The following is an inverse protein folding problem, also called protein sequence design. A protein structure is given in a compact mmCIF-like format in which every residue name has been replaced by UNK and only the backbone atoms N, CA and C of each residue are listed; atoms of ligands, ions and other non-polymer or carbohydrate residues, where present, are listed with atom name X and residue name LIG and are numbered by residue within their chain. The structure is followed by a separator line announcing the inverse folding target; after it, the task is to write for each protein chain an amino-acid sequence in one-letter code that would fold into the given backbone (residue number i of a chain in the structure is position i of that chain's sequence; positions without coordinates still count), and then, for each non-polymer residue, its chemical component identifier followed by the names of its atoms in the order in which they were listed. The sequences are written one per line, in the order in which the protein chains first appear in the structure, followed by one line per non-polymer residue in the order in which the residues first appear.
data_IF_532925942552
#
_entry.id   IF_532925942552
#
_cell.length_a   1.000
_cell.length_b   1.000
_cell.length_c   1.000
_cell.angle_alpha   90.00
_cell.angle_beta   90.00
_cell.angle_gamma   90.00
#
_symmetry.space_group_name_H-M   'P 1'
#
loop_
_entity.id
_entity.type
_entity.pdbx_description
1 polymer ?
#
# COMPACT_ATOMS: atom_id res chain seq x y z
N UNK A 1 10.88 -12.66 1.85
CA UNK A 1 9.33 -11.37 1.98
C UNK A 1 9.01 -11.63 3.15
N UNK A 2 8.82 -10.53 4.25
CA UNK A 2 8.32 -10.29 5.45
C UNK A 2 6.86 -10.71 5.12
N UNK A 3 6.44 -11.65 5.73
CA UNK A 3 4.46 -11.83 5.72
C UNK A 3 3.83 -11.24 6.81
N UNK A 4 4.53 -11.00 8.02
CA UNK A 4 4.14 -10.67 9.09
C UNK A 4 3.79 -8.96 8.67
N UNK A 5 4.78 -8.19 7.70
CA UNK A 5 4.76 -7.03 7.68
C UNK A 5 3.52 -6.61 6.56
N UNK A 6 3.08 -7.75 5.34
CA UNK A 6 2.86 -7.31 4.17
C UNK A 6 1.01 -7.73 5.35
N UNK A 7 0.70 -9.16 5.81
CA UNK A 7 -0.52 -9.12 6.56
C UNK A 7 -1.08 -7.87 7.66
N UNK A 8 0.02 -7.04 7.79
CA UNK A 8 -0.19 -6.00 8.85
C UNK A 8 -0.61 -4.75 8.41
N UNK A 9 -0.39 -5.07 6.75
CA UNK A 9 -0.72 -3.48 5.55
C UNK A 9 -2.50 -4.29 5.37
N UNK A 10 -2.21 -5.31 5.28
CA UNK A 10 -3.93 -5.81 4.49
C UNK A 10 -4.79 -5.69 5.84
N UNK A 11 -4.38 -6.01 6.66
CA UNK A 11 -5.21 -5.79 7.92
C UNK A 11 -5.41 -3.83 8.13
N UNK A 12 -4.69 -2.78 8.03
CA UNK A 12 -4.90 -1.41 8.21
C UNK A 12 -5.45 -1.25 7.00
N UNK A 13 -5.06 -1.48 5.89
CA UNK A 13 -6.20 -1.15 4.47
C UNK A 13 -7.58 -1.76 5.00
N UNK A 14 -7.82 -2.71 5.23
CA UNK A 14 -9.05 -3.33 5.72
C UNK A 14 -9.71 -2.62 6.68
N UNK A 15 -9.22 -2.15 7.93
CA UNK A 15 -9.71 -1.40 8.66
C UNK A 15 -9.85 0.52 8.17
N UNK A 16 -9.01 0.60 7.48
CA UNK A 16 -9.06 2.07 6.99
C UNK A 16 -10.19 1.99 6.09
N UNK A 17 -11.08 0.91 6.11
CA UNK A 17 -12.30 0.71 4.81
C UNK A 17 -13.38 0.67 6.07
N UNK A 18 -12.97 0.21 7.23
CA UNK A 18 -13.98 0.23 8.22
C UNK A 18 -14.67 -1.31 7.68
N UNK A 19 -14.15 -2.48 7.23
CA UNK A 19 -14.00 -3.81 6.88
C UNK A 19 -13.97 -4.81 8.45
N UNK A 20 -14.93 -5.75 8.30
CA UNK A 20 -14.56 -6.93 9.23
C UNK A 20 -13.53 -7.74 8.48
N UNK A 21 -13.05 -8.58 8.53
CA UNK A 21 -12.79 -9.90 8.36
C UNK A 21 -13.56 -10.49 7.72
N UNK A 22 -14.76 -10.79 8.45
CA UNK A 22 -15.81 -11.43 7.50
C UNK A 22 -16.35 -10.83 5.91
N UNK A 23 -16.45 -9.10 6.33
CA UNK A 23 -16.86 -8.53 5.17
C UNK A 23 -15.68 -8.21 3.86
N UNK A 24 -14.27 -8.52 3.99
CA UNK A 24 -13.62 -8.75 3.06
C UNK A 24 -13.23 -9.93 2.64
N UNK A 25 -13.96 -11.35 3.34
CA UNK A 25 -13.27 -12.40 3.45
C UNK A 25 -14.63 -12.84 2.34
N UNK A 26 -15.98 -12.36 2.20
CA UNK A 26 -17.15 -11.94 1.45
C UNK A 26 -16.56 -11.73 0.09
N UNK A 27 -16.03 -10.70 0.27
CA UNK A 27 -15.47 -9.77 -1.40
C UNK A 27 -14.88 -10.99 -2.05
N UNK A 28 -13.77 -11.06 -1.35
CA UNK A 28 -12.44 -12.05 -2.23
C UNK A 28 -13.12 -13.66 -2.34
N UNK A 29 -14.35 -14.11 -1.75
CA UNK A 29 -14.39 -15.32 -1.59
C UNK A 29 -13.74 -16.16 -0.64
N UNK A 30 -13.21 -15.80 0.13
CA UNK A 30 -12.52 -16.55 1.10
C UNK A 30 -13.36 -16.92 2.15
N UNK A 31 -13.04 -18.14 3.43
CA UNK A 31 -13.50 -17.98 4.72
C UNK A 31 -12.51 -16.91 5.72
N UNK A 32 -13.23 -16.22 6.90
CA UNK A 32 -12.81 -15.31 7.68
C UNK A 32 -11.58 -15.86 8.34
N UNK A 33 -11.27 -17.33 8.63
CA UNK A 33 -10.14 -17.68 8.93
C UNK A 33 -8.80 -17.75 8.23
N UNK A 34 -9.34 -17.75 6.46
CA UNK A 34 -8.14 -17.57 5.63
C UNK A 34 -7.45 -16.18 5.89
N UNK A 35 -8.56 -15.16 5.91
CA UNK A 35 -8.14 -13.47 5.91
C UNK A 35 -7.43 -13.58 7.41
N UNK A 36 -8.04 -13.89 8.51
CA UNK A 36 -7.19 -13.89 9.10
C UNK A 36 -5.82 -14.48 9.80
N UNK A 37 -5.64 -15.78 8.56
CA UNK A 37 -4.35 -16.21 8.57
C UNK A 37 -3.02 -15.53 7.62
N UNK A 38 -3.80 -15.05 6.76
CA UNK A 38 -3.17 -13.73 5.96
C UNK A 38 -2.87 -12.37 6.64
N UNK A 39 -3.59 -12.06 7.28
CA UNK A 39 -3.57 -10.89 7.91
C UNK A 39 -2.20 -10.56 9.14
N UNK A 40 -2.21 -12.19 9.53
CA UNK A 40 -1.23 -12.73 10.56
C UNK A 40 0.34 -12.52 10.08
N UNK A 41 0.02 -12.90 8.60
CA UNK A 41 1.18 -13.56 8.32
C UNK A 41 1.88 -14.68 8.43
N UNK A 42 0.76 -15.57 8.92
CA UNK A 42 0.93 -17.02 9.11
C UNK A 42 1.10 -18.03 7.43
N UNK A 43 0.92 -17.81 6.59
CA UNK A 43 0.74 -18.73 5.06
C UNK A 43 1.20 -17.75 4.27
N UNK A 44 2.25 -17.77 2.94
CA UNK A 44 2.17 -17.62 1.88
C UNK A 44 0.56 -17.56 1.11
N UNK A 45 -0.01 -16.38 0.85
CA UNK A 45 -1.41 -16.13 -0.24
C UNK A 45 -0.83 -16.43 -1.62
N UNK A 46 -1.67 -17.42 -2.22
CA UNK A 46 -1.28 -16.83 -3.68
C UNK A 46 -1.54 -15.51 -4.61
N UNK A 47 -0.53 -15.77 -5.45
CA UNK A 47 -0.42 -14.13 -6.21
C UNK A 47 -2.16 -13.71 -6.58
N UNK A 48 -3.04 -14.69 -7.04
CA UNK A 48 -4.44 -14.42 -7.40
C UNK A 48 -5.73 -14.15 -6.22
N UNK A 49 -4.91 -14.57 -5.18
CA UNK A 49 -5.53 -13.77 -3.50
C UNK A 49 -5.03 -12.80 -3.36
N UNK A 50 -3.51 -11.88 -3.56
CA UNK A 50 -3.59 -11.18 -3.37
C UNK A 50 -3.79 -10.23 -4.04
N UNK A 51 -3.96 -10.28 -5.38
CA UNK A 51 -4.66 -9.44 -6.35
C UNK A 51 -5.95 -9.20 -5.86
N UNK A 52 -6.59 -10.15 -5.32
CA UNK A 52 -8.08 -10.12 -5.11
C UNK A 52 -8.74 -9.12 -4.29
N UNK A 53 -7.29 -9.44 -3.03
CA UNK A 53 -7.47 -8.25 -1.92
C UNK A 53 -7.28 -7.22 -2.10
N UNK A 54 -6.44 -6.33 -2.72
CA UNK A 54 -5.99 -5.29 -3.43
C UNK A 54 -6.61 -4.71 -4.28
N UNK A 55 -7.45 -5.58 -4.71
CA UNK A 55 -8.57 -4.73 -5.58
C UNK A 55 -9.78 -4.61 -4.83
N UNK A 56 -10.05 -5.52 -3.49
CA UNK A 56 -11.16 -5.00 -3.08
C UNK A 56 -11.16 -4.36 -1.99
N UNK A 57 -10.09 -4.10 -1.39
CA UNK A 57 -9.57 -2.67 -0.77
C UNK A 57 -9.36 -1.29 -1.61
N UNK A 58 -9.47 -1.60 -2.69
CA UNK A 58 -8.80 -0.45 -3.69
C UNK A 58 -7.53 0.62 -3.45
N UNK A 59 -6.76 -0.68 -2.95
CA UNK A 59 -4.76 -0.22 -2.82
C UNK A 59 -3.77 -0.69 -3.88
N UNK A 60 -3.11 -0.02 -4.35
CA UNK A 60 -2.01 -0.89 -5.48
C UNK A 60 -1.52 -2.12 -4.27
N UNK A 61 -1.02 -2.51 -5.31
CA UNK A 61 -0.30 -3.16 -4.86
C UNK A 61 1.09 -3.08 -3.87
N UNK A 62 1.63 -1.70 -4.38
CA UNK A 62 2.77 -1.61 -3.95
C UNK A 62 3.01 -0.83 -2.16
N UNK A 63 1.05 -0.05 -2.32
CA UNK A 63 0.92 -0.06 -0.72
C UNK A 63 1.15 -1.04 0.21
N UNK A 64 0.73 -2.74 -0.43
CA UNK A 64 0.45 -3.69 0.65
C UNK A 64 1.94 -4.49 1.37
N UNK A 65 3.00 -3.93 -0.38
CA UNK A 65 4.51 -4.33 -0.47
C UNK A 65 5.32 -3.49 -0.25
N UNK A 66 5.00 -2.76 0.19
CA UNK A 66 6.06 -1.26 0.47
C UNK A 66 7.58 -2.07 1.52
N UNK A 67 8.64 -2.00 1.40
CA UNK A 67 9.87 -2.25 1.88
C UNK A 67 10.00 -3.69 1.87
N UNK A 68 9.34 -4.53 1.35
CA UNK A 68 9.20 -6.17 0.97
C UNK A 68 9.92 -6.27 -0.74
N UNK A 69 9.39 -5.44 -1.44
CA UNK A 69 10.16 -5.12 -2.48
C UNK A 69 10.80 -3.86 -2.95
N UNK A 70 11.97 -4.10 -3.01
CA UNK A 70 13.39 -2.78 -2.95
C UNK A 70 12.66 -1.89 -3.74
N UNK A 71 11.75 -1.89 -4.84
CA UNK A 71 11.31 -0.70 -5.64
C UNK A 71 9.57 -0.65 -5.56
N UNK A 72 9.32 -0.65 -4.80
CA UNK A 72 7.47 -0.58 -4.41
C UNK A 72 7.25 0.59 -4.22
N UNK A 73 8.30 1.88 -4.39
CA UNK A 73 7.66 3.28 -4.29
C UNK A 73 8.03 4.04 -6.08
N UNK A 74 8.47 3.11 -6.63
CA UNK A 74 8.83 3.87 -7.71
C UNK A 74 8.25 3.91 -9.36
N UNK A 75 6.63 2.98 -8.87
CA UNK A 75 5.97 3.20 -9.88
C UNK A 75 5.02 4.14 -10.39
N UNK A 76 4.87 5.08 -9.54
CA UNK A 76 3.69 6.30 -9.51
C UNK A 76 4.22 7.49 -9.02
N UNK A 77 5.24 7.86 -7.81
CA UNK A 77 5.59 8.47 -7.08
C UNK A 77 7.31 9.20 -7.32
N UNK A 78 7.93 8.04 -8.28
CA UNK A 78 9.82 8.47 -8.29
C UNK A 78 9.65 9.33 -9.62
N UNK A 79 8.57 9.65 -10.65
CA UNK A 79 9.12 10.94 -11.44
C UNK A 79 9.14 11.92 -10.79
N UNK A 80 8.51 12.29 -10.08
CA UNK A 80 8.20 13.78 -9.60
C UNK A 80 9.04 13.39 -8.59
N UNK A 81 9.84 12.88 -7.77
CA UNK A 81 11.17 12.60 -6.92
C UNK A 81 12.79 12.60 -7.93
N UNK A 82 12.12 12.17 -8.89
CA UNK A 82 14.19 11.96 -9.80
C UNK A 82 14.01 13.45 -10.71
N UNK A 83 12.74 14.12 -10.86
CA UNK A 83 12.69 15.24 -11.67
C UNK A 83 13.49 16.38 -10.62
N UNK A 84 12.85 16.07 -9.22
CA UNK A 84 13.23 17.25 -8.16
C UNK A 84 14.70 17.05 -7.55
N UNK A 85 15.08 15.81 -7.79
CA UNK A 85 16.52 15.52 -7.39
C UNK A 85 17.28 16.02 -8.39
N UNK A 86 17.07 16.46 -9.61
CA UNK A 86 18.07 16.83 -10.48
C UNK A 86 18.02 18.26 -10.89
N UNK A 87 17.41 18.81 -10.27
CA UNK A 87 17.26 19.84 -10.28
C UNK A 87 18.45 21.06 -8.55
N UNK A 88 18.69 22.01 -9.31
CA UNK A 88 19.08 22.96 -8.19
C UNK A 88 18.50 23.39 -7.46
N UNK A 89 19.23 23.23 -5.65
CA UNK A 89 18.81 23.42 -4.38
C UNK A 89 17.54 24.29 -4.43
N UNK A 90 17.79 25.83 -5.09
CA UNK A 90 16.71 26.66 -5.00
C UNK A 90 15.75 26.40 -5.38
N UNK A 91 15.53 25.60 -6.78
CA UNK A 91 14.06 25.51 -7.23
C UNK A 91 13.46 23.94 -7.00
N UNK A 92 14.10 23.16 -6.13
CA UNK A 92 13.83 22.30 -5.06
C UNK A 92 13.14 22.97 -3.92
N UNK A 93 13.50 23.83 -3.16
CA UNK A 93 12.96 24.91 -2.17
C UNK A 93 11.86 25.34 -2.59
N UNK A 94 11.56 26.34 -3.92
CA UNK A 94 10.52 26.97 -4.37
C UNK A 94 9.34 25.50 -4.57
N UNK A 95 9.86 24.63 -5.16
CA UNK A 95 8.76 23.64 -5.72
C UNK A 95 8.22 23.24 -3.93
N UNK A 96 9.10 22.71 -3.03
CA UNK A 96 8.33 22.30 -1.90
C UNK A 96 7.40 23.58 -0.85
N UNK A 97 7.72 24.93 -1.70
CA UNK A 97 7.17 26.01 -0.94
C UNK A 97 5.60 26.15 -1.56
N UNK A 98 5.48 25.34 -2.89
CA UNK A 98 4.09 25.71 -3.50
C UNK A 98 3.61 24.68 -2.99
N UNK A 99 4.14 23.21 -2.53
CA UNK A 99 3.80 22.23 -1.77
C UNK A 99 3.19 22.51 -0.49
N UNK A 100 4.00 23.29 0.27
CA UNK A 100 3.20 23.52 1.53
C UNK A 100 2.11 24.78 1.50
N UNK A 101 2.25 25.30 0.61
CA UNK A 101 0.66 26.33 0.54
C UNK A 101 -0.24 25.72 -0.45
N UNK A 102 0.05 24.53 -1.00
CA UNK A 102 -1.28 23.92 -1.58
C UNK A 102 -1.91 22.76 -0.24
N UNK A 103 -0.64 22.50 0.61
CA UNK A 103 -1.31 21.72 1.82
C UNK A 103 -2.09 22.11 3.16
N UNK A 104 -1.86 23.45 2.96
CA UNK A 104 -1.83 24.64 4.03
C UNK A 104 -3.35 25.00 3.93
N UNK A 105 -4.49 24.17 3.24
CA UNK A 105 -5.92 24.29 3.59
C UNK A 105 -6.09 24.25 4.70
#
# INVERSE_FOLDING_TARGET
MDLKAVGQRIKSAREAKNLTQEELAALVNLSPTHVSVIERGLKVTKLDTFVAIANALDVSADTLLIDVVAHSVTGVTNELTEKIEKLPIKEQKKIIKVIHTLLEE
#
